data_IF_176140197440
#
_entry.id   IF_176140197440
#
_cell.length_a   1.000
_cell.length_b   1.000
_cell.length_c   1.000
_cell.angle_alpha   90.00
_cell.angle_beta   90.00
_cell.angle_gamma   90.00
#
_symmetry.space_group_name_H-M   'P 1'
#
loop_
_entity.id
_entity.type
_entity.pdbx_description
1 polymer ?
#
# COMPACT_ATOMS: atom_id res chain seq x y z
N UNK A 1 -0.67 16.26 9.04
CA UNK A 1 -1.46 15.37 8.21
C UNK A 1 -1.90 15.00 7.27
N UNK A 2 -2.04 16.08 6.84
CA UNK A 2 -3.04 16.15 5.29
C UNK A 2 -1.94 15.33 4.45
N UNK A 3 -0.62 15.64 4.14
CA UNK A 3 -0.30 14.36 3.37
C UNK A 3 -0.38 12.99 3.51
N UNK A 4 -1.01 12.57 4.58
CA UNK A 4 -1.18 11.04 4.89
C UNK A 4 -2.59 10.30 3.98
N UNK A 5 -3.71 12.03 4.66
CA UNK A 5 -4.82 11.81 3.83
C UNK A 5 -4.51 11.91 1.73
N UNK A 6 -3.93 12.96 1.78
CA UNK A 6 -3.17 12.94 -0.07
C UNK A 6 -2.90 11.56 -0.50
N UNK A 7 -2.03 10.96 0.78
CA UNK A 7 -1.73 9.47 -0.21
C UNK A 7 -2.57 8.59 0.14
N UNK A 8 -3.63 8.45 1.09
CA UNK A 8 -4.81 7.86 0.90
C UNK A 8 -5.50 8.01 0.04
N UNK A 9 -5.47 9.25 -0.77
CA UNK A 9 -6.47 9.45 -1.91
C UNK A 9 -6.42 9.13 -3.11
N UNK A 10 -4.50 9.83 -3.36
CA UNK A 10 -3.69 8.86 -4.47
C UNK A 10 -3.86 7.21 -5.19
N UNK A 11 -3.89 6.86 -3.34
CA UNK A 11 -4.00 5.21 -3.67
C UNK A 11 -5.51 4.53 -3.96
N UNK A 12 -6.65 5.35 -3.40
CA UNK A 12 -7.72 5.03 -3.56
C UNK A 12 -8.11 5.10 -5.20
N UNK A 13 -7.60 6.01 -5.70
CA UNK A 13 -7.62 6.71 -7.11
C UNK A 13 -7.02 5.40 -7.80
N UNK A 14 -5.76 5.03 -7.35
CA UNK A 14 -5.56 3.64 -8.06
C UNK A 14 -6.21 2.69 -7.87
N UNK A 15 -6.46 2.27 -6.50
CA UNK A 15 -7.27 0.89 -6.49
C UNK A 15 -8.59 1.17 -7.61
N UNK A 16 -9.44 1.90 -7.68
CA UNK A 16 -10.73 2.44 -7.78
C UNK A 16 -10.30 2.32 -9.38
N UNK A 17 -8.89 2.57 -10.27
CA UNK A 17 -8.74 2.50 -11.55
C UNK A 17 -8.34 1.38 -12.16
N UNK A 18 -8.18 0.40 -11.58
CA UNK A 18 -7.54 -1.27 -11.25
C UNK A 18 -8.56 -1.91 -12.00
N UNK A 19 -8.71 -2.67 -13.30
CA UNK A 19 -9.54 -3.74 -14.05
C UNK A 19 -9.40 -4.71 -13.35
N UNK A 20 -10.08 -6.02 -13.80
CA UNK A 20 -9.84 -7.30 -13.05
C UNK A 20 -8.93 -8.09 -14.14
N UNK A 21 -8.50 -7.44 -15.32
CA UNK A 21 -7.65 -7.94 -16.05
C UNK A 21 -6.07 -6.88 -15.78
N UNK A 22 -5.94 -6.34 -14.86
CA UNK A 22 -4.64 -5.77 -14.23
C UNK A 22 -4.76 -6.36 -13.36
N UNK A 23 -5.34 -6.61 -12.44
CA UNK A 23 -5.29 -7.49 -11.03
C UNK A 23 -4.72 -8.76 -11.42
N UNK A 24 -4.98 -9.03 -12.88
CA UNK A 24 -4.74 -11.10 -13.28
C UNK A 24 -2.99 -10.85 -13.84
N UNK A 25 -2.60 -9.55 -14.53
CA UNK A 25 -1.25 -9.66 -14.71
C UNK A 25 -0.18 -9.63 -13.86
N UNK A 26 0.82 -10.54 -14.07
CA UNK A 26 2.11 -10.52 -13.24
C UNK A 26 2.74 -9.53 -12.52
N UNK A 27 3.08 -9.40 -11.42
CA UNK A 27 3.30 -8.28 -10.83
C UNK A 27 4.63 -7.71 -11.38
N UNK A 28 5.34 -6.62 -11.73
CA UNK A 28 6.29 -6.19 -11.70
C UNK A 28 7.98 -6.33 -10.71
N UNK A 29 6.83 -6.10 -9.06
CA UNK A 29 7.16 -5.88 -8.20
C UNK A 29 6.20 -6.26 -7.54
N UNK A 30 7.00 -6.62 -6.02
CA UNK A 30 8.34 -6.61 -5.38
C UNK A 30 8.94 -8.29 -5.62
N UNK A 31 7.92 -9.06 -6.45
CA UNK A 31 8.34 -10.80 -6.96
C UNK A 31 8.42 -10.06 -8.34
N UNK A 32 10.21 -10.02 -8.50
CA UNK A 32 10.09 -9.41 -10.21
C UNK A 32 9.81 -10.77 -10.62
N UNK A 33 8.51 -10.56 -11.80
CA UNK A 33 7.89 -11.31 -12.62
C UNK A 33 8.17 -12.54 -12.76
N UNK A 34 7.73 -12.74 -11.26
CA UNK A 34 7.45 -14.46 -10.58
C UNK A 34 5.58 -14.65 -10.62
N UNK A 35 5.57 -15.79 -11.98
CA UNK A 35 3.81 -16.00 -12.45
C UNK A 35 3.11 -15.97 -11.44
N UNK A 36 3.53 -16.47 -10.20
CA UNK A 36 2.90 -16.91 -8.97
C UNK A 36 2.13 -15.75 -8.00
N UNK A 37 3.00 -14.32 -8.33
CA UNK A 37 2.44 -13.28 -8.19
C UNK A 37 1.44 -12.22 -8.79
N UNK A 38 0.47 -12.38 -8.84
CA UNK A 38 -0.17 -10.85 -9.62
C UNK A 38 -0.42 -9.82 -8.74
N UNK A 39 -0.40 -8.67 -9.69
CA UNK A 39 -1.07 -7.53 -9.27
C UNK A 39 -1.93 -7.08 -7.87
N UNK A 40 -2.58 -8.44 -8.24
CA UNK A 40 -3.67 -8.58 -7.01
C UNK A 40 -2.79 -8.75 -5.67
N UNK A 41 -2.19 -9.13 -5.63
CA UNK A 41 -1.01 -9.47 -4.30
C UNK A 41 -0.17 -8.51 -4.05
N UNK A 42 0.38 -7.68 -5.21
CA UNK A 42 1.27 -6.56 -5.31
C UNK A 42 0.04 -5.67 -4.37
N UNK A 43 -1.23 -5.55 -4.95
CA UNK A 43 -1.80 -4.25 -4.53
C UNK A 43 -2.23 -4.84 -2.78
N UNK A 44 -2.43 -6.08 -2.69
CA UNK A 44 -2.66 -6.73 -1.13
C UNK A 44 -1.57 -6.01 -0.64
N UNK A 45 -0.65 -6.09 -0.92
CA UNK A 45 0.68 -6.26 -0.10
C UNK A 45 1.22 -4.59 -0.08
N UNK A 46 0.72 -3.82 -0.86
CA UNK A 46 0.89 -2.39 -0.67
C UNK A 46 0.20 -1.94 0.34
N UNK A 47 -1.40 -2.33 0.01
CA UNK A 47 -2.05 -1.90 1.36
C UNK A 47 -1.39 -2.27 2.82
N UNK A 48 -0.96 -3.31 2.54
CA UNK A 48 -0.63 -4.10 4.07
C UNK A 48 0.47 -3.27 4.32
N UNK A 49 1.21 -2.46 3.65
CA UNK A 49 2.67 -1.91 3.53
C UNK A 49 1.93 -0.75 4.34
N UNK A 50 1.19 0.28 3.48
CA UNK A 50 0.40 1.59 3.89
C UNK A 50 0.26 1.78 5.09
N UNK A 51 -0.80 0.80 6.00
CA UNK A 51 -1.65 0.38 7.04
C UNK A 51 -0.40 0.67 8.29
N UNK A 52 0.87 -0.74 7.93
CA UNK A 52 2.08 -0.88 8.59
C UNK A 52 1.99 0.33 9.02
N UNK A 53 2.93 1.36 8.07
CA UNK A 53 3.67 2.67 8.20
C UNK A 53 2.78 3.66 9.16
N UNK A 54 1.25 3.55 8.88
CA UNK A 54 0.84 4.29 9.84
C UNK A 54 0.58 4.06 10.95
N UNK A 55 0.96 3.20 11.32
CA UNK A 55 0.58 2.76 13.02
C UNK A 55 2.02 3.19 13.56
N UNK A 56 3.12 2.42 12.65
CA UNK A 56 4.43 2.81 13.22
C UNK A 56 4.76 4.45 13.62
N UNK A 57 4.44 5.23 12.91
CA UNK A 57 4.24 6.99 12.88
C UNK A 57 3.33 6.85 14.27
N UNK A 58 2.21 6.49 14.12
CA UNK A 58 1.43 6.33 15.46
C UNK A 58 2.31 6.05 16.77
N UNK A 59 2.99 4.77 16.28
CA UNK A 59 3.58 4.25 17.75
C UNK A 59 5.32 5.31 18.05
N UNK A 60 5.57 5.64 17.05
CA UNK A 60 7.03 6.53 17.25
C UNK A 60 6.33 8.11 17.72
N UNK A 61 4.92 8.95 17.46
CA UNK A 61 4.64 10.17 18.14
C UNK A 61 3.90 9.61 19.94
N UNK A 62 3.17 8.60 20.09
CA UNK A 62 2.81 8.11 21.54
C UNK A 62 4.47 8.19 21.94
N UNK A 63 5.19 7.78 22.07
CA UNK A 63 6.63 7.39 22.59
C UNK A 63 7.10 8.79 22.67
N UNK A 64 7.05 9.43 21.77
CA UNK A 64 7.62 11.05 21.80
C UNK A 64 6.57 11.83 23.06
N UNK A 65 5.73 11.91 22.77
CA UNK A 65 4.79 12.34 23.57
C UNK A 65 4.73 12.42 25.21
N UNK A 66 5.29 11.42 25.54
CA UNK A 66 5.18 10.77 27.06
C UNK A 66 7.03 10.72 27.33
N UNK A 67 7.89 11.32 26.47
CA UNK A 67 9.46 11.41 26.72
C UNK A 67 9.60 13.30 27.38
#
# INVERSE_FOLDING_TARGET
>A
MDWLRALREEWLTVVDGLTEADLSATAPFPWPNDPAHTKAHMVAWVNTELMKNVAEIGQLRLLRAVS
#
